data_IF_088188000125
#
_entry.id   IF_088188000125
#
_cell.length_a   1.000
_cell.length_b   1.000
_cell.length_c   1.000
_cell.angle_alpha   90.00
_cell.angle_beta   90.00
_cell.angle_gamma   90.00
#
_symmetry.space_group_name_H-M   'P 1'
#
loop_
_entity.id
_entity.type
_entity.pdbx_description
1 polymer ?
#
# COMPACT_ATOMS: atom_id res chain seq x y z
N UNK A 1 -2.24 -1.72 -14.09
CA UNK A 1 -2.53 -0.77 -12.70
C UNK A 1 -1.82 -1.76 -11.93
N UNK A 2 -1.43 -1.43 -10.93
CA UNK A 2 -0.14 -2.19 -9.85
C UNK A 2 -1.17 -2.93 -9.00
N UNK A 3 -1.37 -4.20 -9.25
CA UNK A 3 -2.15 -5.03 -7.72
C UNK A 3 -0.97 -4.94 -6.52
N UNK A 4 -1.81 -4.20 -5.39
CA UNK A 4 -0.94 -3.75 -4.43
C UNK A 4 -1.64 -4.78 -3.16
N UNK A 5 -0.65 -6.18 -3.00
CA UNK A 5 -0.90 -7.28 -2.31
C UNK A 5 -0.27 -6.88 -1.01
N UNK A 6 -1.42 -6.76 0.03
CA UNK A 6 -0.91 -6.69 1.73
C UNK A 6 -2.00 -8.74 2.03
N UNK A 7 -1.07 -8.60 3.66
CA UNK A 7 -1.38 -9.68 4.53
C UNK A 7 -2.13 -9.20 4.89
N UNK A 8 -3.46 -9.74 5.30
CA UNK A 8 -4.89 -9.47 6.21
C UNK A 8 -4.25 -10.54 7.58
N UNK A 9 -4.24 -9.33 8.55
CA UNK A 9 -3.74 -9.98 9.83
C UNK A 9 -5.27 -11.33 10.51
N UNK A 10 -6.42 -11.03 10.17
CA UNK A 10 -7.32 -11.45 10.46
C UNK A 10 -7.87 -12.70 9.50
N UNK A 11 -7.52 -12.47 8.01
CA UNK A 11 -7.93 -13.68 7.56
C UNK A 11 -6.77 -14.79 7.42
N UNK A 12 -5.40 -13.93 7.96
CA UNK A 12 -4.28 -14.87 7.71
C UNK A 12 -3.64 -15.18 6.23
N UNK A 13 -4.06 -14.44 5.29
CA UNK A 13 -3.53 -14.94 3.99
C UNK A 13 -3.37 -13.27 3.66
N UNK A 14 -2.61 -13.50 2.41
CA UNK A 14 -2.29 -12.44 1.05
C UNK A 14 -3.79 -11.98 0.29
N UNK A 15 -4.28 -10.78 0.80
CA UNK A 15 -5.29 -10.12 -0.04
C UNK A 15 -4.74 -8.69 -1.16
N UNK A 16 -5.46 -8.92 -2.00
CA UNK A 16 -5.57 -7.27 -2.83
C UNK A 16 -6.38 -6.10 -2.13
N UNK A 17 -5.01 -5.32 -2.43
CA UNK A 17 -5.91 -3.95 -1.36
C UNK A 17 -6.77 -3.18 -2.24
N UNK A 18 -8.06 -2.85 -1.49
CA UNK A 18 -9.03 -2.09 -2.21
C UNK A 18 -8.98 -1.03 -2.04
N UNK A 19 -9.30 0.02 -2.79
CA UNK A 19 -8.70 1.13 -2.59
C UNK A 19 -7.55 2.01 -2.48
N UNK A 20 -6.52 1.45 -3.11
CA UNK A 20 -5.50 2.12 -2.29
C UNK A 20 -4.85 3.27 -2.57
N UNK A 21 -4.57 3.91 -1.34
CA UNK A 21 -3.70 5.26 -0.91
C UNK A 21 -2.47 5.31 -0.57
N UNK A 22 -1.49 5.93 -1.26
CA UNK A 22 -0.11 6.60 -1.19
C UNK A 22 -0.28 7.16 0.28
N UNK A 23 0.70 6.97 1.00
CA UNK A 23 0.61 7.78 1.89
C UNK A 23 1.89 7.52 3.01
N UNK A 24 2.67 9.05 2.77
CA UNK A 24 3.85 8.95 3.79
C UNK A 24 3.62 8.70 5.16
N UNK A 25 4.52 8.08 5.87
CA UNK A 25 4.12 7.87 7.34
C UNK A 25 5.01 8.45 8.11
N UNK A 26 4.57 8.78 9.56
CA UNK A 26 5.55 9.68 10.42
C UNK A 26 6.82 8.91 10.63
N UNK A 27 7.73 8.36 10.08
CA UNK A 27 8.24 7.64 10.20
C UNK A 27 9.38 8.08 8.69
N UNK A 28 8.90 8.90 7.96
CA UNK A 28 9.43 9.17 6.39
C UNK A 28 9.18 8.02 5.57
N UNK A 29 8.48 6.57 5.87
CA UNK A 29 8.61 5.68 4.81
C UNK A 29 7.08 6.27 4.43
N UNK A 30 7.19 5.59 2.63
CA UNK A 30 5.68 5.38 2.01
C UNK A 30 5.43 4.10 2.45
N UNK A 31 3.75 4.06 2.18
CA UNK A 31 3.45 2.78 2.16
C UNK A 31 1.95 3.19 1.43
N UNK A 32 1.23 1.89 1.18
CA UNK A 32 -0.06 1.90 0.40
C UNK A 32 -0.95 1.64 1.57
N UNK A 33 -1.67 2.01 1.65
CA UNK A 33 -2.91 1.70 2.87
C UNK A 33 -4.60 1.66 1.92
N UNK A 34 -4.71 0.55 2.28
CA UNK A 34 -6.57 0.70 1.69
C UNK A 34 -7.21 -0.90 2.84
N UNK A 35 -7.66 -1.02 1.90
CA UNK A 35 -8.70 -1.81 2.77
C UNK A 35 -8.65 -3.33 2.10
N UNK A 36 -8.94 -4.24 2.96
CA UNK A 36 -9.32 -5.86 3.34
C UNK A 36 -10.48 -5.66 2.66
N UNK A 37 -10.93 -6.84 1.08
CA UNK A 37 -12.10 -6.80 0.88
C UNK A 37 -12.31 -8.32 1.44
N UNK A 38 -11.90 -8.75 2.22
CA UNK A 38 -12.22 -10.01 2.89
C UNK A 38 -12.66 -9.99 4.39
N UNK A 39 -12.23 -9.27 4.75
CA UNK A 39 -12.63 -8.54 6.70
C UNK A 39 -13.20 -7.01 6.84
N UNK A 40 -12.41 -6.34 5.94
CA UNK A 40 -13.32 -4.80 5.75
C UNK A 40 -11.79 -4.60 6.64
N UNK A 41 -10.88 -4.73 7.18
CA UNK A 41 -9.91 -3.99 8.13
C UNK A 41 -8.88 -3.04 7.05
N UNK A 42 -8.45 -2.14 7.93
CA UNK A 42 -7.15 -1.16 7.20
C UNK A 42 -5.92 -2.38 7.23
N UNK A 43 -5.20 -2.28 5.99
CA UNK A 43 -4.19 -3.05 5.86
C UNK A 43 -3.37 -1.92 5.20
N UNK A 44 -2.01 -2.38 4.93
CA UNK A 44 -1.06 -1.47 4.72
C UNK A 44 0.31 -2.24 4.34
N UNK A 45 0.55 -1.79 2.94
CA UNK A 45 1.80 -2.59 2.41
C UNK A 45 2.87 -1.51 2.54
N UNK A 46 3.91 -1.79 3.36
CA UNK A 46 5.07 -0.75 2.71
C UNK A 46 5.61 -0.70 1.58
N UNK A 47 6.13 0.29 0.92
CA UNK A 47 6.86 0.55 -0.31
C UNK A 47 8.44 0.26 -0.18
N UNK A 48 9.25 -0.19 -0.88
CA UNK A 48 10.54 0.14 -1.12
C UNK A 48 11.06 1.34 -1.91
N UNK A 49 12.29 1.60 -1.56
CA UNK A 49 13.15 2.82 -2.06
C UNK A 49 12.59 3.05 -3.35
N UNK A 50 12.54 1.89 -4.33
CA UNK A 50 12.79 1.84 -6.01
C UNK A 50 11.57 2.01 -6.43
N UNK A 51 10.69 1.18 -5.68
CA UNK A 51 9.05 1.31 -5.41
C UNK A 51 7.80 3.20 -5.30
N UNK A 52 8.83 3.48 -4.50
CA UNK A 52 8.63 5.22 -4.21
C UNK A 52 9.32 6.07 -5.25
N UNK A 53 10.38 5.56 -5.76
CA UNK A 53 11.20 6.11 -7.02
C UNK A 53 10.19 5.92 -8.67
N UNK A 54 10.03 5.07 -8.48
CA UNK A 54 8.94 4.47 -9.61
C UNK A 54 7.86 5.54 -9.58
N UNK A 55 7.27 5.62 -8.57
CA UNK A 55 5.91 5.78 -8.51
C UNK A 55 5.84 7.20 -8.27
N UNK A 56 6.98 8.00 -8.25
CA UNK A 56 7.45 9.53 -8.20
C UNK A 56 8.17 9.91 -9.25
N UNK A 57 8.49 8.89 -10.42
CA UNK A 57 8.72 9.36 -12.20
C UNK A 57 7.16 8.95 -12.72
N UNK A 58 6.54 8.46 -12.20
CA UNK A 58 4.75 8.43 -12.65
C UNK A 58 4.23 9.46 -11.96
N UNK A 59 4.37 10.32 -11.57
CA UNK A 59 3.65 11.25 -10.67
C UNK A 59 3.23 10.83 -10.07
N UNK A 60 2.52 9.74 -9.61
CA UNK A 60 1.36 8.94 -8.49
C UNK A 60 2.11 9.90 -6.93
N UNK A 61 2.91 10.08 -6.49
CA UNK A 61 3.29 10.57 -5.60
C UNK A 61 4.32 11.87 -5.36
N UNK A 62 4.22 12.88 -4.31
CA UNK A 62 5.19 13.46 -4.45
C UNK A 62 5.99 13.25 -3.10
N UNK A 63 7.51 13.30 -3.44
CA UNK A 63 8.74 12.85 -2.59
C UNK A 63 8.83 13.97 -1.69
#
# INVERSE_FOLDING_TARGET
MADWIAFDVKAKEKVKIKNPKFQKMKNGRWAVVGTSPKTGIKVVRFLSKKEVEDLAKKGLIKL
#
